data_IF_899122838784
#
_entry.id   IF_899122838784
#
_cell.length_a   1.000
_cell.length_b   1.000
_cell.length_c   1.000
_cell.angle_alpha   90.00
_cell.angle_beta   90.00
_cell.angle_gamma   90.00
#
_symmetry.space_group_name_H-M   'P 1'
#
loop_
_entity.id
_entity.type
_entity.pdbx_description
1 polymer ?
#
# COMPACT_ATOMS: atom_id res chain seq x y z
N UNK A 1 6.89 5.99 7.21
CA UNK A 1 6.48 4.84 7.75
C UNK A 1 6.55 4.24 9.07
N UNK A 2 6.06 4.02 9.42
CA UNK A 2 6.36 3.26 11.23
C UNK A 2 5.59 1.99 11.64
N UNK A 3 4.29 1.95 11.04
CA UNK A 3 3.33 1.22 10.99
C UNK A 3 3.16 0.15 10.52
N UNK A 4 1.70 -0.62 10.42
CA UNK A 4 0.85 -1.17 9.56
C UNK A 4 -0.29 -1.32 9.40
N UNK A 5 -1.74 -0.58 9.04
CA UNK A 5 -3.00 -1.29 9.09
C UNK A 5 -3.26 -2.32 7.45
N UNK A 6 -4.12 -2.76 8.49
CA UNK A 6 -5.17 -4.10 8.09
C UNK A 6 -6.25 -3.86 8.03
N UNK A 7 -6.73 -3.96 6.94
CA UNK A 7 -8.55 -3.94 6.73
C UNK A 7 -9.22 -5.03 6.74
N UNK A 8 -10.22 -5.07 7.45
CA UNK A 8 -10.45 -6.51 7.31
C UNK A 8 -12.30 -6.01 6.33
N UNK A 9 -12.04 -7.25 5.50
CA UNK A 9 -13.16 -7.48 4.48
C UNK A 9 -14.33 -7.45 4.11
N UNK A 10 -15.23 -8.39 5.57
CA UNK A 10 -16.39 -8.63 5.69
C UNK A 10 -17.26 -6.94 6.88
N UNK A 11 -16.30 -6.99 7.76
CA UNK A 11 -16.00 -6.29 8.85
C UNK A 11 -15.23 -5.05 8.23
N UNK A 12 -15.68 -4.00 9.03
CA UNK A 12 -14.29 -2.77 8.74
C UNK A 12 -14.14 -2.64 9.89
N UNK A 13 -13.26 -3.30 10.03
CA UNK A 13 -12.13 -3.36 11.30
C UNK A 13 -10.34 -3.23 10.84
N UNK A 14 -10.45 -1.97 11.66
CA UNK A 14 -9.28 -1.58 11.13
C UNK A 14 -8.30 -2.11 12.11
N UNK A 15 -6.83 -2.68 12.18
CA UNK A 15 -5.92 -3.74 12.84
C UNK A 15 -4.91 -2.78 12.60
N UNK A 16 -4.13 -2.16 13.59
CA UNK A 16 -2.82 -1.35 13.56
C UNK A 16 -1.56 -2.14 14.42
N UNK A 17 -0.71 -2.14 13.69
CA UNK A 17 0.57 -3.17 14.30
C UNK A 17 1.81 -1.79 13.89
N UNK A 18 1.88 -1.30 15.17
CA UNK A 18 3.23 -0.41 15.54
C UNK A 18 4.49 -1.18 15.36
N UNK A 19 5.28 -0.57 15.22
CA UNK A 19 6.52 -1.01 14.95
C UNK A 19 7.02 -2.60 14.15
N UNK A 20 5.78 -2.83 13.17
CA UNK A 20 5.56 -4.19 12.77
C UNK A 20 6.96 -4.77 11.98
N UNK A 21 7.39 -3.93 11.11
CA UNK A 21 8.57 -4.30 10.32
C UNK A 21 10.13 -4.32 10.96
N UNK A 22 10.63 -5.41 10.98
CA UNK A 22 12.53 -5.44 11.41
C UNK A 22 13.02 -4.22 10.66
N UNK A 23 13.76 -3.68 11.55
CA UNK A 23 14.70 -2.57 11.39
C UNK A 23 15.45 -2.34 9.74
N UNK A 24 15.91 -3.63 9.76
CA UNK A 24 16.58 -3.83 8.25
C UNK A 24 15.41 -3.94 6.90
N UNK A 25 14.27 -4.38 7.44
CA UNK A 25 13.40 -4.47 6.24
C UNK A 25 12.39 -3.43 5.75
N UNK A 26 12.24 -2.18 7.00
CA UNK A 26 11.89 -1.30 7.15
C UNK A 26 12.78 -0.13 6.46
N UNK A 27 14.33 -0.32 6.62
CA UNK A 27 15.40 0.45 5.63
C UNK A 27 14.71 0.02 4.18
N UNK A 28 14.52 -1.06 4.10
CA UNK A 28 14.92 -1.68 2.55
C UNK A 28 13.33 -1.01 1.67
N UNK A 29 11.93 -0.82 2.62
CA UNK A 29 11.08 -0.49 2.05
C UNK A 29 11.07 0.88 1.82
N UNK A 30 11.71 2.05 2.74
CA UNK A 30 12.06 2.56 2.70
C UNK A 30 12.65 3.20 1.66
N UNK A 31 13.84 2.97 1.13
CA UNK A 31 14.61 3.29 0.37
C UNK A 31 13.80 2.72 -0.92
N UNK A 32 13.57 2.03 -1.07
CA UNK A 32 12.46 1.64 -1.94
C UNK A 32 11.67 2.49 -2.37
N UNK A 33 10.83 3.27 -1.54
CA UNK A 33 9.86 4.38 -1.63
C UNK A 33 10.28 5.64 -1.70
N UNK A 34 11.08 5.88 -0.76
CA UNK A 34 12.08 7.30 -0.96
C UNK A 34 12.83 7.58 -1.88
N UNK A 35 13.34 7.11 -2.65
CA UNK A 35 14.24 7.36 -3.74
C UNK A 35 13.45 7.26 -5.04
N UNK A 36 14.25 7.50 -6.16
CA UNK A 36 13.71 7.73 -7.26
C UNK A 36 13.93 6.16 -8.28
N UNK A 37 13.70 5.42 -7.52
CA UNK A 37 14.10 3.89 -7.99
C UNK A 37 12.54 3.33 -8.49
N UNK A 38 11.34 3.91 -7.67
CA UNK A 38 10.32 3.23 -7.62
C UNK A 38 9.33 3.83 -8.50
N UNK A 39 8.70 3.87 -9.79
CA UNK A 39 8.30 4.61 -10.57
C UNK A 39 6.70 5.30 -9.92
N UNK A 40 6.97 6.04 -10.42
CA UNK A 40 5.25 6.50 -9.52
C UNK A 40 4.62 7.18 -11.07
N UNK A 41 3.22 6.33 -11.00
CA UNK A 41 2.46 7.40 -11.95
C UNK A 41 1.52 7.97 -11.60
N UNK A 42 1.12 9.12 -12.27
CA UNK A 42 0.12 9.90 -11.83
C UNK A 42 -1.61 9.86 -11.99
N UNK A 43 -1.68 10.19 -11.01
CA UNK A 43 -3.11 9.87 -11.41
C UNK A 43 -3.96 11.05 -10.96
N UNK A 44 -5.15 11.73 -11.76
CA UNK A 44 -5.96 13.03 -11.08
C UNK A 44 -6.91 12.82 -9.79
N UNK A 45 -7.11 11.21 -9.76
CA UNK A 45 -8.24 11.39 -8.69
C UNK A 45 -7.90 10.35 -7.66
N UNK A 46 -8.64 10.42 -6.82
CA UNK A 46 -8.21 9.29 -5.53
C UNK A 46 -9.35 8.77 -5.38
N UNK A 47 -10.69 8.66 -6.14
CA UNK A 47 -11.68 8.34 -5.66
C UNK A 47 -12.87 8.89 -7.13
N UNK A 48 -13.73 8.18 -7.83
CA UNK A 48 -14.04 8.37 -8.86
C UNK A 48 -14.82 10.24 -8.66
N UNK A 49 -15.35 10.44 -7.32
CA UNK A 49 -16.01 11.86 -7.28
C UNK A 49 -15.28 12.78 -6.75
N UNK A 50 -14.06 12.33 -6.31
CA UNK A 50 -13.18 13.54 -5.69
C UNK A 50 -11.92 13.71 -6.94
N UNK A 51 -11.41 15.17 -7.22
CA UNK A 51 -10.60 15.53 -7.41
C UNK A 51 -9.28 15.75 -7.37
N UNK A 52 -8.61 15.21 -5.76
CA UNK A 52 -7.45 14.98 -5.33
C UNK A 52 -6.52 14.51 -6.61
N UNK A 53 -5.41 14.61 -6.38
CA UNK A 53 -4.46 13.90 -7.31
C UNK A 53 -4.34 12.99 -6.16
N UNK A 54 -3.15 11.89 -6.77
CA UNK A 54 -2.21 11.26 -6.28
C UNK A 54 -1.36 10.45 -7.32
N UNK A 55 0.07 9.63 -6.53
CA UNK A 55 0.67 9.02 -7.34
C UNK A 55 0.71 7.52 -7.15
N UNK A 56 0.75 6.76 -7.54
CA UNK A 56 0.30 5.54 -7.30
C UNK A 56 1.96 4.48 -8.12
N UNK A 57 1.67 3.35 -7.41
CA UNK A 57 2.84 1.92 -8.08
C UNK A 57 1.78 0.57 -7.79
N UNK A 58 1.47 -0.47 -9.14
CA UNK A 58 1.38 -1.16 -8.23
C UNK A 58 2.19 -2.09 -8.79
N UNK A 59 2.39 -3.29 -7.45
CA UNK A 59 2.90 -4.33 -7.62
C UNK A 59 1.96 -5.80 -7.87
N UNK A 60 1.46 -5.99 -7.82
CA UNK A 60 0.34 -6.94 -8.13
C UNK A 60 -1.04 -6.11 -8.55
N UNK A 61 -1.76 -6.97 -9.46
CA UNK A 61 -3.39 -6.84 -9.52
C UNK A 61 -4.09 -8.02 -10.38
N UNK A 62 -5.29 -8.32 -9.97
CA UNK A 62 -5.69 -9.47 -10.25
C UNK A 62 -5.07 -10.72 -9.98
N UNK A 63 -4.48 -11.07 -9.00
CA UNK A 63 -3.45 -12.00 -8.46
C UNK A 63 -1.79 -12.51 -9.37
N UNK A 64 -1.36 -11.09 -10.01
CA UNK A 64 -0.68 -11.24 -10.68
C UNK A 64 0.49 -10.15 -10.16
N UNK A 65 1.92 -10.56 -10.37
CA UNK A 65 2.56 -9.37 -10.13
C UNK A 65 3.28 -9.01 -11.30
N UNK A 66 2.86 -7.34 -11.19
CA UNK A 66 3.30 -6.40 -12.16
C UNK A 66 4.40 -6.33 -12.36
N UNK A 67 5.20 -5.87 -11.37
CA UNK A 67 6.77 -5.71 -11.73
C UNK A 67 8.30 -6.44 -10.97
N UNK A 68 7.81 -7.51 -10.79
CA UNK A 68 8.84 -8.23 -10.45
C UNK A 68 9.97 -7.80 -10.02
N UNK A 69 10.80 -6.81 -11.00
CA UNK A 69 11.90 -6.38 -10.07
C UNK A 69 11.84 -5.55 -8.78
N UNK A 70 10.65 -5.08 -8.63
CA UNK A 70 10.30 -4.10 -7.87
C UNK A 70 9.51 -4.97 -6.57
N UNK A 71 9.80 -6.80 -6.56
CA UNK A 71 7.86 -7.05 -6.00
C UNK A 71 9.19 -7.53 -4.13
N UNK A 72 10.54 -7.76 -4.56
CA UNK A 72 10.89 -9.01 -3.37
C UNK A 72 10.93 -8.22 -1.90
N UNK A 73 10.95 -6.75 -2.10
CA UNK A 73 10.48 -5.94 -0.44
C UNK A 73 9.36 -6.26 -0.13
N UNK A 74 8.48 -6.37 -1.03
CA UNK A 74 7.20 -6.50 -0.48
C UNK A 74 6.47 -8.12 -0.62
N UNK A 75 7.07 -8.63 -1.49
CA UNK A 75 6.65 -10.14 -0.78
C UNK A 75 6.79 -10.43 0.95
N UNK A 76 8.30 -9.59 0.76
CA UNK A 76 8.28 -10.46 2.29
C UNK A 76 8.13 -9.65 3.65
N UNK A 77 7.13 -8.60 2.90
CA UNK A 77 6.28 -7.90 3.90
C UNK A 77 5.00 -9.12 4.20
N UNK A 78 4.44 -9.20 2.88
CA UNK A 78 3.61 -10.22 2.84
C UNK A 78 3.73 -11.16 3.82
N UNK A 79 4.89 -12.12 4.02
CA UNK A 79 4.82 -13.03 4.68
C UNK A 79 5.56 -12.60 5.91
N UNK A 80 5.50 -11.42 6.38
CA UNK A 80 5.40 -10.99 7.68
C UNK A 80 3.92 -11.05 8.25
N UNK A 81 2.86 -10.28 7.46
CA UNK A 81 1.81 -10.27 7.28
C UNK A 81 1.02 -11.36 7.95
N UNK A 82 1.31 -12.47 7.10
CA UNK A 82 0.64 -13.92 7.67
C UNK A 82 0.66 -14.59 8.73
N UNK A 83 1.87 -14.04 9.16
CA UNK A 83 2.16 -14.28 10.50
C UNK A 83 1.40 -13.66 11.35
N UNK A 84 0.42 -12.70 11.40
CA UNK A 84 -0.81 -12.29 12.00
C UNK A 84 -2.10 -12.04 11.59
N UNK A 85 -1.88 -12.41 10.84
CA UNK A 85 -3.43 -12.65 9.70
C UNK A 85 -3.47 -13.74 8.89
N UNK A 86 -4.46 -14.39 8.67
CA UNK A 86 -4.49 -15.87 7.82
C UNK A 86 -5.62 -14.97 6.64
N UNK A 87 -5.17 -15.24 5.58
CA UNK A 87 -6.18 -15.12 3.97
C UNK A 87 -5.38 -15.98 3.19
N UNK A 88 -6.52 -16.28 2.26
CA UNK A 88 -6.31 -16.92 0.97
C UNK A 88 -5.62 -16.74 -0.06
N UNK A 89 -5.66 -15.71 0.16
CA UNK A 89 -4.84 -14.92 -1.29
C UNK A 89 -4.52 -13.63 -1.65
N UNK A 90 -3.93 -13.15 -2.24
CA UNK A 90 -3.40 -11.37 -2.26
C UNK A 90 -3.78 -11.18 -3.83
N UNK A 91 -5.10 -10.37 -4.13
CA UNK A 91 -5.57 -9.67 -5.46
C UNK A 91 -4.53 -8.53 -6.00
N UNK A 92 -4.47 -7.57 -4.98
CA UNK A 92 -3.94 -6.72 -5.73
C UNK A 92 -2.99 -5.77 -4.40
N UNK A 93 -1.55 -5.37 -4.81
CA UNK A 93 -0.69 -4.23 -4.05
C UNK A 93 -0.97 -3.31 -4.89
N UNK A 94 -0.80 -2.37 -4.10
CA UNK A 94 -0.40 -0.59 -4.61
C UNK A 94 0.19 0.34 -3.65
N UNK A 95 1.04 0.90 -4.26
CA UNK A 95 1.29 2.12 -3.11
C UNK A 95 0.62 3.28 -3.48
N UNK A 96 0.84 4.38 -2.49
CA UNK A 96 0.08 5.41 -3.18
C UNK A 96 1.01 6.99 -2.49
N UNK A 97 1.55 7.76 -3.48
CA UNK A 97 2.19 9.27 -2.71
C UNK A 97 1.25 9.90 -2.90
N UNK A 98 0.97 10.58 -1.55
CA UNK A 98 0.32 11.99 -1.74
C UNK A 98 1.26 13.31 -1.44
N UNK A 99 0.99 14.14 -1.97
CA UNK A 99 2.15 15.31 -1.88
C UNK A 99 1.55 16.62 -0.46
N UNK A 100 2.29 16.98 -0.18
CA UNK A 100 1.85 18.06 0.53
C UNK A 100 1.34 19.59 -0.29
N UNK A 101 -0.02 19.70 0.31
CA UNK A 101 -0.56 20.77 -0.41
C UNK A 101 -0.63 21.83 0.97
N UNK A 102 -0.56 22.06 2.37
CA UNK A 102 -0.23 22.89 3.21
C UNK A 102 -1.75 23.00 3.99
N UNK A 103 -2.06 21.84 3.87
CA UNK A 103 -3.40 21.66 4.36
C UNK A 103 -3.51 19.93 4.41
N UNK A 104 -4.17 19.93 5.90
CA UNK A 104 -5.00 18.27 5.90
C UNK A 104 -6.24 18.08 5.09
N UNK A 105 -5.93 17.19 4.51
CA UNK A 105 -6.99 16.76 3.22
C UNK A 105 -7.30 14.84 4.06
N UNK A 106 -8.56 14.61 3.75
CA UNK A 106 -8.99 13.48 4.28
C UNK A 106 -9.75 13.09 3.25
N UNK A 107 -9.61 11.66 2.51
CA UNK A 107 -10.27 11.08 1.54
C UNK A 107 -11.37 10.07 2.11
N UNK A 108 -12.41 10.24 1.52
CA UNK A 108 -13.23 9.39 1.83
C UNK A 108 -13.14 7.92 2.26
N UNK A 109 -13.76 6.79 2.55
CA UNK A 109 -13.14 5.27 2.71
C UNK A 109 -13.93 5.06 1.60
N UNK A 110 -12.83 3.78 0.73
CA UNK A 110 -13.58 3.12 -0.24
C UNK A 110 -13.12 1.76 -0.04
N UNK A 111 -12.97 0.95 -1.51
CA UNK A 111 -12.75 0.04 -1.46
C UNK A 111 -12.02 -0.31 -3.12
N UNK A 112 -10.71 -0.43 -2.91
CA UNK A 112 -10.14 -0.79 -4.44
C UNK A 112 -11.02 -1.27 -5.03
N UNK A 113 -11.39 -2.63 -4.76
CA UNK A 113 -12.40 -3.15 -5.60
C UNK A 113 -13.36 -4.05 -4.77
N UNK A 114 -14.46 -4.10 -5.94
CA UNK A 114 -15.55 -4.71 -5.05
C UNK A 114 -15.39 -6.05 -4.37
N UNK A 115 -16.35 -6.39 -3.36
CA UNK A 115 -15.68 -7.82 -3.00
C UNK A 115 -16.23 -9.18 -4.12
#
# INVERSE_FOLDING_TARGET
MTGLEIFGSLISMTEIYRDFLPPHHFRVIRDLFMTERLPWHYNDRVVTTERQFMFTHAFMDNGQVINPHFFEPVRAMLDLIQLKKTFIGVSRIKSKLYTNQGREIRHPAHQEKPP
#
